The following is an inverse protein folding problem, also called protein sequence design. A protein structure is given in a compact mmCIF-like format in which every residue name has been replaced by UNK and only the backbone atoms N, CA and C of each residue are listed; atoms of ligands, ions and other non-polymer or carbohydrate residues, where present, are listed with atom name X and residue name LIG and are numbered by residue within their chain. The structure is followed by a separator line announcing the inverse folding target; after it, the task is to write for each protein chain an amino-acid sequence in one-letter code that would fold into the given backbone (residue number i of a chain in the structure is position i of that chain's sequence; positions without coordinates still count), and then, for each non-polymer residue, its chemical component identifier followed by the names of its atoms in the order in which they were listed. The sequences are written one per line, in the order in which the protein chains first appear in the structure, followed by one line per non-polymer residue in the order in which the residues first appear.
data_IF_286674787431
#
_entry.id   IF_286674787431
#
_cell.length_a   1.000
_cell.length_b   1.000
_cell.length_c   1.000
_cell.angle_alpha   90.00
_cell.angle_beta   90.00
_cell.angle_gamma   90.00
#
_symmetry.space_group_name_H-M   'P 1'
#
loop_
_entity.id
_entity.type
_entity.pdbx_description
1 polymer ?
#
# COMPACT_ATOMS: atom_id res chain seq x y z
N UNK A 1 20.66 5.20 14.64
CA UNK A 1 19.51 4.18 14.40
C UNK A 1 20.05 3.07 13.38
N UNK A 2 18.95 1.57 13.57
CA UNK A 2 19.70 0.63 13.24
C UNK A 2 18.68 0.90 11.78
N UNK A 3 19.64 0.24 10.34
CA UNK A 3 18.64 -0.14 9.19
C UNK A 3 17.96 -1.17 9.60
N UNK A 4 16.00 -0.96 9.31
CA UNK A 4 15.20 -2.37 9.08
C UNK A 4 15.39 -2.49 7.82
N UNK A 5 16.24 -2.89 7.08
CA UNK A 5 15.74 -3.38 5.71
C UNK A 5 14.49 -4.18 5.18
N UNK A 6 13.79 -4.98 6.63
CA UNK A 6 12.59 -5.40 6.73
C UNK A 6 11.74 -4.55 7.14
N UNK A 7 11.68 -3.08 7.21
CA UNK A 7 10.47 -1.88 7.44
C UNK A 7 9.32 -2.07 6.57
N UNK A 8 8.31 -2.84 6.47
CA UNK A 8 7.43 -3.01 5.71
C UNK A 8 7.05 -1.72 4.81
N UNK A 9 6.46 -0.50 5.94
CA UNK A 9 6.27 0.95 5.64
C UNK A 9 7.14 1.18 4.68
N UNK A 10 7.98 1.67 5.12
CA UNK A 10 9.36 1.77 4.30
C UNK A 10 9.52 1.31 2.77
N UNK A 11 9.19 -0.32 2.63
CA UNK A 11 9.00 -0.56 1.01
C UNK A 11 7.85 -0.31 0.49
N UNK A 12 6.37 0.09 0.85
CA UNK A 12 5.20 0.12 0.46
C UNK A 12 5.75 2.08 -0.34
N UNK A 13 6.21 2.80 0.80
CA UNK A 13 6.53 3.96 0.40
C UNK A 13 7.38 4.23 -1.12
N UNK A 14 8.36 3.35 -1.43
CA UNK A 14 9.43 3.10 -2.34
C UNK A 14 8.55 2.27 -3.68
N UNK A 15 7.45 1.36 -3.01
CA UNK A 15 6.71 0.96 -4.29
C UNK A 15 6.02 2.08 -5.01
N UNK A 16 5.24 2.90 -4.13
CA UNK A 16 4.51 4.24 -4.84
C UNK A 16 5.64 4.90 -5.26
N UNK A 17 6.82 5.14 -4.85
CA UNK A 17 7.76 6.29 -5.90
C UNK A 17 8.00 5.18 -7.39
N UNK A 18 8.16 4.01 -7.59
CA UNK A 18 8.45 3.08 -8.49
C UNK A 18 7.25 2.91 -9.27
N UNK A 19 6.28 3.27 -8.76
CA UNK A 19 5.14 3.46 -9.69
C UNK A 19 4.89 4.60 -10.54
N UNK A 20 5.17 5.93 -9.44
CA UNK A 20 4.79 7.30 -9.87
C UNK A 20 6.25 7.34 -11.13
N UNK A 21 7.17 6.44 -11.18
CA UNK A 21 7.99 6.68 -12.16
C UNK A 21 7.91 5.38 -13.56
N UNK A 22 6.63 4.79 -13.25
CA UNK A 22 6.55 4.36 -14.62
C UNK A 22 7.41 2.34 -14.12
N UNK A 23 7.98 1.99 -13.29
CA UNK A 23 8.51 0.71 -12.59
C UNK A 23 7.61 -0.08 -12.00
N UNK A 24 6.28 -0.35 -13.02
CA UNK A 24 5.28 -1.06 -11.95
C UNK A 24 5.64 -2.64 -11.82
N UNK A 25 6.49 -3.38 -12.45
CA UNK A 25 6.71 -4.79 -11.74
C UNK A 25 7.30 -4.92 -10.65
N UNK A 26 8.47 -3.65 -10.28
CA UNK A 26 9.04 -3.39 -9.13
C UNK A 26 8.32 -3.18 -8.42
N UNK A 27 7.53 -1.90 -8.51
CA UNK A 27 6.65 -1.23 -7.42
C UNK A 27 5.75 -2.32 -6.87
N UNK A 28 4.73 -3.31 -7.87
CA UNK A 28 3.85 -4.27 -7.00
C UNK A 28 4.76 -5.19 -5.95
N UNK A 29 5.93 -6.04 -6.60
CA UNK A 29 6.86 -6.73 -5.77
C UNK A 29 7.23 -6.30 -4.26
N UNK A 30 7.86 -4.71 -4.40
CA UNK A 30 8.08 -3.90 -3.17
C UNK A 30 6.79 -3.88 -2.22
N UNK A 31 5.23 -3.73 -2.87
CA UNK A 31 3.89 -3.21 -1.79
C UNK A 31 3.54 -5.11 -1.87
N UNK A 32 4.05 -5.50 -2.34
CA UNK A 32 3.75 -7.20 -1.62
C UNK A 32 4.72 -7.82 -1.00
N UNK A 33 5.83 -7.47 -0.53
CA UNK A 33 6.83 -7.83 0.55
C UNK A 33 6.10 -6.95 1.56
N UNK A 34 6.02 -5.59 1.42
CA UNK A 34 5.37 -4.71 2.56
C UNK A 34 4.11 -5.10 3.16
N UNK A 35 3.03 -5.78 2.53
CA UNK A 35 2.12 -6.36 3.30
C UNK A 35 2.30 -7.39 3.58
N UNK A 36 3.26 -8.36 3.70
CA UNK A 36 3.94 -9.71 3.90
C UNK A 36 5.15 -8.86 5.52
N UNK A 37 5.55 -7.95 5.31
CA UNK A 37 6.20 -7.63 6.23
C UNK A 37 5.28 -6.91 7.18
N UNK A 38 4.02 -6.38 7.26
CA UNK A 38 3.47 -5.38 7.97
C UNK A 38 2.19 -6.14 8.10
N UNK A 39 1.65 -7.47 8.42
CA UNK A 39 0.41 -8.19 9.20
C UNK A 39 -0.45 -7.37 9.72
N UNK A 40 -1.72 -6.79 9.00
CA UNK A 40 -2.70 -6.30 9.67
C UNK A 40 -3.14 -6.76 10.88
N UNK A 41 -2.99 -7.90 11.64
CA UNK A 41 -3.51 -8.95 12.41
C UNK A 41 -2.09 -8.16 13.79
N UNK A 42 -1.19 -8.25 13.64
CA UNK A 42 -0.55 -7.67 14.35
C UNK A 42 0.06 -5.67 14.37
N UNK A 43 -0.18 -5.52 12.95
CA UNK A 43 -0.27 -3.83 13.69
C UNK A 43 -1.46 -3.04 12.37
N UNK A 44 -2.47 -2.95 13.19
CA UNK A 44 -3.64 -2.39 12.47
C UNK A 44 -3.28 -1.11 12.17
N UNK A 45 -2.61 -0.17 12.70
CA UNK A 45 -2.66 0.98 12.18
C UNK A 45 -0.94 1.19 11.00
N UNK A 46 -0.18 0.07 11.00
CA UNK A 46 0.91 0.31 9.87
C UNK A 46 0.17 -0.38 8.59
N UNK A 47 -0.31 -1.64 8.86
CA UNK A 47 -0.94 -2.71 8.06
C UNK A 47 -2.23 -2.24 7.38
N UNK A 48 -3.03 -1.09 8.01
CA UNK A 48 -3.78 -0.66 7.55
C UNK A 48 -3.15 0.81 6.48
N UNK A 49 -2.28 1.45 6.52
CA UNK A 49 -1.63 2.37 5.80
C UNK A 49 -1.01 1.58 4.59
N UNK A 50 -0.04 0.49 4.56
CA UNK A 50 0.17 -0.28 3.86
C UNK A 50 -1.22 -0.91 2.75
N UNK A 51 -1.44 -1.46 3.32
CA UNK A 51 -2.90 -1.44 1.93
C UNK A 51 -3.41 -1.19 1.30
N UNK A 52 -3.67 0.51 2.12
CA UNK A 52 -3.71 1.48 0.95
C UNK A 52 -3.36 2.21 -0.01
N UNK A 53 -1.74 2.39 0.21
CA UNK A 53 -0.91 2.39 -0.81
C UNK A 53 -0.32 1.70 -1.58
N UNK A 54 -0.76 0.61 -1.38
CA UNK A 54 -0.46 -0.46 -2.60
C UNK A 54 -1.73 -0.58 -3.35
N UNK A 55 -2.74 -0.65 -2.67
CA UNK A 55 -4.06 -0.56 -3.91
C UNK A 55 -4.08 1.13 -4.97
N UNK A 56 -2.65 2.37 -4.02
CA UNK A 56 -2.63 3.19 -5.26
C UNK A 56 -1.42 2.77 -6.41
N UNK A 57 -0.68 1.93 -5.51
CA UNK A 57 0.70 1.56 -6.53
C UNK A 57 0.16 0.89 -7.59
N UNK A 58 -0.61 -0.31 -7.35
CA UNK A 58 -1.11 -1.03 -8.16
C UNK A 58 -2.54 -0.14 -9.07
N UNK A 59 -3.27 0.57 -8.80
CA UNK A 59 -3.85 1.57 -9.67
C UNK A 59 -2.86 2.39 -10.48
N UNK A 60 -1.66 2.51 -9.82
CA UNK A 60 -0.92 3.33 -11.10
C UNK A 60 0.02 2.37 -11.92
N UNK A 61 0.16 1.16 -11.51
CA UNK A 61 1.02 0.14 -12.39
C UNK A 61 -0.51 -0.22 -13.29
N UNK A 62 -1.68 0.44 -13.51
CA UNK A 62 -2.44 -0.45 -14.52
C UNK A 62 -3.04 -1.50 -14.00
N UNK A 63 -3.05 -1.93 -12.67
CA UNK A 63 -3.51 -3.00 -12.45
C UNK A 63 -5.08 -2.99 -11.58
N UNK A 64 -5.69 -2.75 -11.87
CA UNK A 64 -6.97 -2.16 -11.43
C UNK A 64 -7.71 -3.08 -10.86
N UNK A 65 -7.52 -4.26 -11.18
CA UNK A 65 -8.71 -5.33 -10.46
C UNK A 65 -7.53 -5.70 -9.06
N UNK A 66 -5.95 -5.77 -9.06
CA UNK A 66 -5.55 -5.74 -8.04
C UNK A 66 -5.69 -4.71 -6.78
N UNK A 67 -6.01 -3.41 -7.67
CA UNK A 67 -6.06 -2.29 -7.04
C UNK A 67 -8.18 -1.97 -6.21
N UNK A 68 -8.36 -2.32 -7.06
CA UNK A 68 -9.95 -2.82 -5.82
C UNK A 68 -9.58 -3.83 -4.85
N UNK A 69 -9.20 -5.14 -5.18
CA UNK A 69 -9.30 -6.11 -4.42
C UNK A 69 -8.74 -5.31 -2.71
N UNK A 70 -7.50 -4.68 -3.15
CA UNK A 70 -7.01 -3.82 -2.24
C UNK A 70 -7.70 -2.85 -1.39
N UNK A 71 -8.27 -2.62 -2.18
CA UNK A 71 -9.65 -1.27 -1.55
C UNK A 71 -10.70 -1.52 -0.48
N UNK A 72 -10.78 -3.18 -1.20
CA UNK A 72 -12.10 -3.63 -0.60
C UNK A 72 -11.37 -4.78 0.75
N UNK A 73 -10.54 -4.88 0.48
CA UNK A 73 -9.94 -5.17 2.03
C UNK A 73 -9.47 -4.23 2.61
N UNK A 74 -9.48 -3.16 2.49
CA UNK A 74 -9.31 -2.01 3.69
C UNK A 74 -10.21 -1.40 4.03
N UNK A 75 -11.53 -1.75 3.24
CA UNK A 75 -12.34 -0.70 3.82
C UNK A 75 -13.32 -1.71 5.28
N UNK A 76 -12.27 -3.02 5.10
CA UNK A 76 -13.03 -3.70 6.33
C UNK A 76 -12.04 -3.65 7.36
N UNK A 77 -11.05 -2.65 7.30
CA UNK A 77 -10.01 -2.23 8.48
C UNK A 77 -11.17 -1.05 9.10
N UNK A 78 -10.50 -1.14 10.40
CA UNK A 78 -10.64 -0.12 10.96
C UNK A 78 -10.45 1.13 10.83
N UNK A 79 -8.95 0.93 10.38
CA UNK A 79 -8.47 2.52 10.48
C UNK A 79 -8.48 2.99 8.76
N UNK A 80 -8.40 1.84 7.74
CA UNK A 80 -8.33 2.44 6.32
C UNK A 80 -9.63 2.88 5.95
N UNK A 81 -10.98 2.63 6.72
CA UNK A 81 -12.18 3.47 6.39
C UNK A 81 -11.82 4.77 6.06
N UNK A 82 -11.22 5.86 7.38
CA UNK A 82 -10.83 7.36 6.93
C UNK A 82 -9.93 7.29 6.17
N UNK A 83 -9.02 6.66 5.55
CA UNK A 83 -8.58 7.04 4.73
C UNK A 83 -8.68 7.10 3.67
N UNK A 84 -9.67 5.84 3.30
CA UNK A 84 -10.04 5.88 1.95
C UNK A 84 -11.51 6.40 1.45
N UNK A 85 -10.73 7.60 1.63
CA UNK A 85 -12.02 8.76 1.06
C UNK A 85 -11.67 8.68 -0.67
N UNK A 86 -12.96 9.21 -1.38
CA UNK A 86 -12.49 10.06 -2.46
C UNK A 86 -11.74 11.20 -2.41
N UNK A 87 -12.09 11.49 -1.55
CA UNK A 87 -11.01 13.12 -1.76
C UNK A 87 -9.43 13.11 -0.66
N UNK A 88 -8.81 11.63 -0.04
CA UNK A 88 -7.66 10.99 -0.41
C UNK A 88 -6.59 10.69 -1.21
N UNK A 89 -8.07 9.72 -1.94
CA UNK A 89 -7.21 9.61 -3.05
C UNK A 89 -7.12 10.67 -4.73
N UNK A 90 -7.91 11.86 -4.33
CA UNK A 90 -7.72 12.70 -5.27
C UNK A 90 -6.63 13.56 -5.62
N UNK A 91 -6.47 14.28 -4.32
CA UNK A 91 -5.23 15.04 -3.75
C UNK A 91 -3.88 13.86 -3.20
N UNK A 92 -3.94 12.79 -3.82
CA UNK A 92 -2.63 12.06 -4.10
C UNK A 92 -2.13 12.28 -5.28
#
# INVERSE_FOLDING_TARGET
MQAQPDYGPALCVLGLIDAALGRKDLALDEGRRAIALTPLEKDVANGSCVLQYFAITAAWASDKELALQQLEAGLRAPSASIMLSYGALKLL
#
